data_IF_354887959879
#
_entry.id   IF_354887959879
#
_cell.length_a   1.000
_cell.length_b   1.000
_cell.length_c   1.000
_cell.angle_alpha   90.00
_cell.angle_beta   90.00
_cell.angle_gamma   90.00
#
_symmetry.space_group_name_H-M   'P 1'
#
loop_
_entity.id
_entity.type
_entity.pdbx_description
1 polymer ?
#
# COMPACT_ATOMS: atom_id res chain seq x y z
N UNK A 1 19.43 -32.72 5.15
CA UNK A 1 19.10 -31.33 4.61
C UNK A 1 17.65 -31.28 5.27
N UNK A 2 17.31 -30.24 6.04
CA UNK A 2 16.52 -29.74 6.33
C UNK A 2 15.27 -29.06 5.56
N UNK A 3 13.88 -29.64 4.93
CA UNK A 3 13.28 -28.93 4.02
C UNK A 3 12.36 -27.43 4.65
N UNK A 4 13.20 -26.43 4.32
CA UNK A 4 12.53 -24.81 4.45
C UNK A 4 10.69 -24.82 3.70
N UNK A 5 9.92 -25.21 4.44
CA UNK A 5 8.56 -25.35 3.95
C UNK A 5 8.63 -23.53 4.02
N UNK A 6 8.16 -23.12 2.86
CA UNK A 6 7.71 -21.57 3.30
C UNK A 6 6.59 -21.45 4.15
N UNK A 7 6.89 -20.79 5.67
CA UNK A 7 5.34 -20.29 6.21
C UNK A 7 4.98 -19.56 5.35
N UNK A 8 3.56 -19.86 5.31
CA UNK A 8 2.59 -18.90 4.83
C UNK A 8 1.61 -18.09 5.61
N UNK A 9 2.04 -16.72 5.36
CA UNK A 9 1.69 -15.85 6.26
C UNK A 9 0.08 -15.32 5.96
N UNK A 10 -0.59 -15.02 5.96
CA UNK A 10 -2.02 -14.23 5.00
C UNK A 10 -2.06 -13.58 6.06
N UNK A 11 -1.76 -12.07 4.99
CA UNK A 11 -1.84 -10.99 5.50
C UNK A 11 -3.37 -10.18 4.70
N UNK A 12 -4.18 -10.13 5.68
CA UNK A 12 -5.35 -9.39 4.81
C UNK A 12 -5.28 -8.21 4.05
N UNK A 13 -6.45 -8.17 3.25
CA UNK A 13 -6.58 -6.83 2.62
C UNK A 13 -6.74 -5.58 3.49
N UNK A 14 -7.49 -5.33 4.41
CA UNK A 14 -7.90 -4.47 5.54
C UNK A 14 -5.85 -4.13 6.00
N UNK A 15 -5.11 -4.94 6.04
CA UNK A 15 -4.03 -5.11 7.08
C UNK A 15 -3.01 -4.02 6.21
N UNK A 16 -2.86 -4.30 4.73
CA UNK A 16 -2.20 -4.07 3.53
C UNK A 16 -2.99 -2.42 3.54
N UNK A 17 -3.54 -2.23 3.26
CA UNK A 17 -4.68 -0.38 3.45
C UNK A 17 -4.48 0.07 4.62
N UNK A 18 -4.18 -0.30 5.42
CA UNK A 18 -3.82 0.54 6.79
C UNK A 18 -2.07 0.95 6.86
N UNK A 19 -1.65 -0.31 6.08
CA UNK A 19 0.34 -0.30 5.96
C UNK A 19 0.24 0.82 4.96
N UNK A 20 -0.45 1.34 3.99
CA UNK A 20 -0.24 1.81 2.69
C UNK A 20 -0.36 3.23 3.58
N UNK A 21 -1.73 3.24 4.26
CA UNK A 21 -1.95 4.46 4.77
C UNK A 21 -0.96 5.35 5.56
N UNK A 22 -0.72 4.41 6.76
CA UNK A 22 0.36 4.75 7.14
C UNK A 22 1.75 5.54 6.55
N UNK A 23 2.59 4.63 5.93
CA UNK A 23 3.36 5.07 4.90
C UNK A 23 3.08 6.53 4.03
N UNK A 24 1.78 6.67 3.90
CA UNK A 24 1.76 7.96 2.89
C UNK A 24 1.52 9.17 3.91
N UNK A 25 0.82 8.64 5.28
CA UNK A 25 1.00 10.05 5.98
C UNK A 25 2.68 9.96 6.64
N UNK A 26 3.41 9.30 7.30
CA UNK A 26 4.93 8.79 7.02
C UNK A 26 5.61 10.07 6.14
N UNK A 27 5.17 10.04 5.10
CA UNK A 27 5.95 10.39 3.87
C UNK A 27 5.96 12.18 3.32
N UNK A 28 4.20 12.01 3.59
CA UNK A 28 3.58 13.41 3.72
C UNK A 28 4.47 14.17 5.11
N UNK A 29 4.75 13.86 5.95
CA UNK A 29 5.15 14.43 7.26
C UNK A 29 6.60 14.30 7.00
N UNK A 30 7.67 14.06 6.65
CA UNK A 30 9.02 14.33 6.02
C UNK A 30 8.97 15.30 5.20
N UNK A 31 7.65 15.46 4.07
CA UNK A 31 8.09 16.36 3.34
C UNK A 31 7.00 18.09 3.89
N UNK A 32 6.80 18.18 4.91
CA UNK A 32 6.13 19.10 5.69
C UNK A 32 4.90 19.17 5.43
N UNK A 33 4.27 18.19 4.72
CA UNK A 33 2.64 18.45 4.78
C UNK A 33 2.12 17.18 5.23
N UNK A 34 0.58 17.27 5.40
CA UNK A 34 -0.10 16.73 6.01
C UNK A 34 -1.58 15.97 5.00
N UNK A 35 -1.44 15.03 5.37
CA UNK A 35 -2.62 14.16 4.61
C UNK A 35 -3.96 14.25 5.40
N UNK A 36 -4.94 14.95 5.17
CA UNK A 36 -6.16 15.10 5.49
C UNK A 36 -6.93 14.13 6.16
N UNK A 37 -7.29 13.89 6.83
CA UNK A 37 -8.74 12.66 7.07
C UNK A 37 -9.66 12.73 6.75
N UNK A 38 -9.86 11.13 5.92
CA UNK A 38 -10.94 10.76 5.05
C UNK A 38 -10.61 11.91 3.43
N UNK A 39 -8.76 11.68 3.23
CA UNK A 39 -8.21 12.03 1.66
C UNK A 39 -8.48 10.94 1.12
N UNK A 40 -9.09 11.22 -0.23
CA UNK A 40 -9.39 10.31 -1.41
C UNK A 40 -8.12 10.17 -2.22
N UNK A 41 -7.88 9.54 -2.93
CA UNK A 41 -7.03 9.75 -4.34
C UNK A 41 -7.56 10.24 -5.37
N UNK A 42 -7.12 11.45 -5.98
CA UNK A 42 -7.79 11.58 -7.25
C UNK A 42 -7.68 10.66 -8.19
N UNK A 43 -9.19 10.52 -9.00
CA UNK A 43 -9.26 10.01 -10.46
C UNK A 43 -7.90 9.12 -11.18
N UNK A 44 -7.03 10.36 -11.66
CA UNK A 44 -6.21 10.09 -12.15
C UNK A 44 -4.80 9.93 -11.95
N UNK A 45 -4.47 9.76 -10.34
CA UNK A 45 -4.04 8.94 -9.59
C UNK A 45 -4.14 7.73 -9.30
N UNK A 46 -5.60 7.10 -9.21
CA UNK A 46 -6.27 5.76 -9.10
C UNK A 46 -5.54 5.34 -10.65
N UNK A 47 -5.84 5.93 -11.57
CA UNK A 47 -6.03 5.29 -12.79
C UNK A 47 -4.58 5.21 -13.17
N UNK A 48 -3.19 5.79 -12.58
CA UNK A 48 -1.99 5.45 -12.65
C UNK A 48 -1.50 4.72 -12.03
N UNK A 49 -2.17 4.29 -10.91
CA UNK A 49 -1.76 3.37 -10.20
C UNK A 49 -2.48 2.07 -10.66
N UNK A 50 -3.51 1.91 -10.99
CA UNK A 50 -3.83 0.89 -11.64
C UNK A 50 -2.97 0.38 -12.65
N UNK A 51 -2.26 1.27 -13.66
CA UNK A 51 -1.79 1.36 -15.04
C UNK A 51 -0.24 0.51 -14.41
N UNK A 52 0.25 0.91 -13.44
CA UNK A 52 1.14 0.14 -12.69
C UNK A 52 1.00 -1.13 -12.17
N UNK A 53 0.07 -1.33 -11.75
CA UNK A 53 -0.02 -2.90 -11.25
C UNK A 53 0.48 -3.86 -12.23
N UNK A 54 1.53 -4.71 -11.53
CA UNK A 54 1.42 -5.62 -12.37
C UNK A 54 0.60 -6.48 -12.96
N UNK A 55 0.47 -6.49 -14.55
CA UNK A 55 0.08 -7.81 -14.64
C UNK A 55 0.46 -9.04 -14.42
N UNK A 56 -0.01 -9.88 -12.84
CA UNK A 56 0.81 -11.16 -12.73
C UNK A 56 -0.53 -12.14 -13.20
N UNK A 57 -0.10 -13.42 -13.96
CA UNK A 57 -0.67 -14.08 -14.72
C UNK A 57 -1.51 -14.85 -13.69
#
# INVERSE_FOLDING_TARGET
>A
MERRTPKKVTVTAAAIRRAGARATKASAKLEGRVVPHGHRRSAAVRAYIEKQRPHLP
#
